data_IF_563360116575
#
_entry.id   IF_563360116575
#
_cell.length_a   1.000
_cell.length_b   1.000
_cell.length_c   1.000
_cell.angle_alpha   90.00
_cell.angle_beta   90.00
_cell.angle_gamma   90.00
#
_symmetry.space_group_name_H-M   'P 1'
#
loop_
_entity.id
_entity.type
_entity.pdbx_description
1 polymer ?
#
# COMPACT_ATOMS: atom_id res chain seq x y z
N UNK A 1 -12.69 42.30 16.39
CA UNK A 1 -13.32 41.81 15.47
C UNK A 1 -14.23 43.33 14.98
N UNK A 2 -13.48 43.15 13.21
CA UNK A 2 -13.68 44.24 12.34
C UNK A 2 -14.92 43.92 11.55
N UNK A 3 -15.59 44.67 12.27
CA UNK A 3 -16.79 44.45 11.17
C UNK A 3 -17.01 44.55 9.57
N UNK A 4 -17.82 43.64 8.66
CA UNK A 4 -18.04 43.64 7.37
C UNK A 4 -18.85 44.61 6.93
N UNK A 5 -18.42 45.36 6.36
CA UNK A 5 -19.42 46.06 5.46
C UNK A 5 -19.74 46.00 3.93
N UNK A 6 -21.06 45.54 3.82
CA UNK A 6 -21.52 45.39 2.58
C UNK A 6 -22.02 46.64 1.86
N UNK A 7 -21.27 47.43 0.94
CA UNK A 7 -21.78 48.14 -0.15
C UNK A 7 -22.33 47.84 -1.24
N UNK A 8 -23.31 48.70 -1.94
CA UNK A 8 -23.68 48.67 -3.41
C UNK A 8 -24.30 47.36 -3.80
N UNK A 9 -25.22 46.36 -2.64
CA UNK A 9 -26.78 45.55 -2.67
C UNK A 9 -27.18 45.86 -3.40
N UNK A 10 -27.80 45.07 -4.20
CA UNK A 10 -28.87 45.24 -5.26
C UNK A 10 -30.07 45.67 -4.62
N UNK A 11 -30.95 46.55 -4.39
CA UNK A 11 -32.32 46.28 -3.71
C UNK A 11 -32.81 45.43 -3.75
N UNK A 12 -33.19 44.63 -4.37
CA UNK A 12 -33.85 43.17 -5.01
C UNK A 12 -33.02 42.09 -3.51
N UNK A 13 -31.72 42.19 -3.67
CA UNK A 13 -30.76 41.52 -3.07
C UNK A 13 -31.46 41.74 -0.94
N UNK A 14 -31.34 43.00 -1.08
CA UNK A 14 -31.75 43.52 0.04
C UNK A 14 -32.94 43.46 0.98
N UNK A 15 -34.36 43.63 -0.55
CA UNK A 15 -35.68 43.42 -0.17
C UNK A 15 -35.93 41.33 0.36
N UNK A 16 -35.14 40.47 -0.66
CA UNK A 16 -35.32 39.39 -0.27
C UNK A 16 -34.85 38.90 1.12
N UNK A 17 -33.27 39.40 1.21
CA UNK A 17 -33.25 39.25 2.67
C UNK A 17 -33.70 39.75 3.92
N UNK A 18 -34.25 40.68 3.44
CA UNK A 18 -35.20 41.36 5.03
C UNK A 18 -36.18 40.24 5.27
N UNK A 19 -36.98 39.70 4.16
CA UNK A 19 -38.31 39.02 3.92
C UNK A 19 -37.91 37.94 4.52
N UNK A 20 -36.81 37.36 4.20
CA UNK A 20 -36.30 36.15 4.70
C UNK A 20 -35.87 36.24 6.45
N UNK A 21 -35.36 37.24 6.51
CA UNK A 21 -35.23 37.29 8.16
C UNK A 21 -36.09 37.50 8.92
N UNK A 22 -37.46 38.11 8.14
CA UNK A 22 -38.67 38.60 9.38
C UNK A 22 -39.69 36.73 9.28
N UNK A 23 -39.69 36.53 8.16
CA UNK A 23 -39.99 35.06 7.86
C UNK A 23 -39.70 33.93 9.46
N UNK A 24 -37.98 34.23 9.54
CA UNK A 24 -37.46 33.64 10.61
C UNK A 24 -37.84 33.80 12.04
N UNK A 25 -37.66 35.25 12.01
CA UNK A 25 -37.90 36.44 13.33
C UNK A 25 -36.39 36.88 13.82
N UNK A 26 -35.50 36.63 12.89
CA UNK A 26 -34.54 37.28 13.06
C UNK A 26 -34.39 38.37 12.32
N UNK A 27 -32.97 39.17 13.42
CA UNK A 27 -32.69 40.41 12.61
C UNK A 27 -31.79 39.71 11.60
N UNK A 28 -31.89 40.95 10.40
CA UNK A 28 -30.84 41.25 9.03
C UNK A 28 -29.45 40.51 9.35
N UNK A 29 -29.05 41.15 10.48
CA UNK A 29 -27.12 40.85 10.61
C UNK A 29 -27.74 39.09 10.86
N UNK A 30 -28.44 39.09 12.00
CA UNK A 30 -28.44 37.50 12.44
C UNK A 30 -28.56 36.44 11.18
N UNK A 31 -29.29 36.14 10.52
CA UNK A 31 -30.18 35.93 8.94
C UNK A 31 -28.58 35.71 8.32
N UNK A 32 -27.94 36.94 7.75
CA UNK A 32 -26.95 37.02 6.84
C UNK A 32 -25.65 36.01 7.25
N UNK A 33 -25.38 36.38 8.97
CA UNK A 33 -24.50 35.23 9.43
C UNK A 33 -24.96 33.96 9.53
N UNK A 34 -26.43 33.89 9.06
CA UNK A 34 -26.38 32.21 9.25
C UNK A 34 -26.27 31.79 7.76
N UNK A 35 -26.73 32.33 7.06
CA UNK A 35 -26.75 32.17 5.62
C UNK A 35 -25.09 31.82 5.32
N UNK A 36 -24.08 32.89 5.58
CA UNK A 36 -22.80 32.60 5.73
C UNK A 36 -22.01 31.29 6.33
N UNK A 37 -23.25 30.97 7.52
CA UNK A 37 -22.43 29.58 8.13
C UNK A 37 -22.57 28.83 7.40
N UNK A 38 -24.07 28.67 7.24
CA UNK A 38 -24.41 27.18 6.61
C UNK A 38 -23.40 27.17 5.00
N UNK A 39 -23.41 28.10 4.12
CA UNK A 39 -22.14 27.79 2.83
C UNK A 39 -20.79 27.70 3.37
N UNK A 40 -20.40 28.11 4.56
CA UNK A 40 -19.13 27.24 5.11
C UNK A 40 -19.31 26.27 5.49
N UNK A 41 -20.14 25.71 6.36
CA UNK A 41 -20.42 24.19 6.58
C UNK A 41 -20.03 23.60 5.23
N UNK A 42 -21.54 23.89 4.06
CA UNK A 42 -21.56 23.07 3.04
C UNK A 42 -19.93 22.94 2.69
N UNK A 43 -19.25 24.20 2.72
CA UNK A 43 -18.13 24.05 1.56
C UNK A 43 -17.01 22.95 2.59
N UNK A 44 -16.95 23.32 4.01
CA UNK A 44 -16.41 22.35 4.79
C UNK A 44 -16.46 20.54 4.83
N UNK A 45 -17.63 20.55 4.46
CA UNK A 45 -18.35 19.12 4.30
C UNK A 45 -17.58 18.76 3.41
N UNK A 46 -17.89 19.26 1.57
CA UNK A 46 -17.32 18.95 0.15
C UNK A 46 -15.89 18.67 0.58
N UNK A 47 -14.81 20.12 0.86
CA UNK A 47 -13.22 19.56 1.20
C UNK A 47 -12.97 18.47 2.09
N UNK A 48 -14.11 18.02 3.34
CA UNK A 48 -13.75 16.82 3.73
C UNK A 48 -13.97 15.36 2.65
N UNK A 49 -14.98 15.47 2.27
CA UNK A 49 -15.00 14.22 0.97
C UNK A 49 -14.14 14.20 -0.11
N UNK A 50 -13.27 15.46 -0.41
CA UNK A 50 -12.46 15.17 -1.45
C UNK A 50 -10.80 14.98 -0.36
N UNK A 51 -11.17 15.07 0.02
CA UNK A 51 -9.45 14.53 1.26
C UNK A 51 -9.60 13.11 1.80
N UNK A 52 -10.90 12.41 2.23
CA UNK A 52 -11.14 10.97 2.40
C UNK A 52 -11.29 10.36 0.62
N UNK A 53 -10.89 11.03 -0.02
CA UNK A 53 -10.90 10.47 -1.35
C UNK A 53 -9.41 10.01 -2.02
N UNK A 54 -8.80 11.53 -1.76
CA UNK A 54 -7.60 11.17 -1.82
C UNK A 54 -6.51 10.52 -0.56
N UNK A 55 -6.87 9.70 0.43
CA UNK A 55 -6.50 9.42 1.78
C UNK A 55 -6.72 8.45 0.97
N UNK A 56 -7.93 7.56 0.24
CA UNK A 56 -7.70 6.05 0.01
C UNK A 56 -7.35 5.77 -1.03
N UNK A 57 -7.26 6.76 -2.20
CA UNK A 57 -6.80 6.54 -3.51
C UNK A 57 -4.79 6.08 -2.85
N UNK A 58 -4.29 6.74 -2.31
CA UNK A 58 -2.76 6.80 -1.50
C UNK A 58 -2.78 5.31 -0.76
N UNK A 59 -4.11 5.13 -0.05
CA UNK A 59 -3.55 3.74 0.76
C UNK A 59 -3.60 2.90 -0.54
N UNK A 60 -4.72 2.74 -1.27
CA UNK A 60 -4.76 1.64 -2.93
C UNK A 60 -3.62 1.63 -3.36
N UNK A 61 -2.86 2.97 -3.54
CA UNK A 61 -1.47 2.60 -3.99
C UNK A 61 -0.21 2.25 -3.68
N UNK A 62 -0.43 2.15 -1.86
CA UNK A 62 0.24 1.54 -0.81
C UNK A 62 0.59 0.24 -1.25
N UNK A 63 -0.72 -0.20 -1.09
CA UNK A 63 -1.26 -1.21 -0.96
C UNK A 63 -0.83 -2.15 -2.21
N UNK A 64 -1.28 -1.56 -3.29
CA UNK A 64 -0.47 -1.81 -4.63
C UNK A 64 0.85 -2.34 -4.52
N UNK A 65 1.21 -1.12 -4.23
CA UNK A 65 3.18 -1.27 -4.48
C UNK A 65 3.89 -2.38 -3.68
N UNK A 66 2.90 -2.56 -2.54
CA UNK A 66 3.34 -3.39 -1.65
C UNK A 66 3.13 -4.97 -1.90
N UNK A 67 2.17 -5.24 -2.68
CA UNK A 67 1.86 -6.27 -3.40
C UNK A 67 3.06 -6.54 -4.16
N UNK A 68 3.33 -5.78 -5.35
CA UNK A 68 4.12 -6.06 -6.57
C UNK A 68 5.29 -6.54 -6.01
N UNK A 69 6.37 -5.27 -4.74
CA UNK A 69 6.75 -5.68 -3.95
C UNK A 69 7.10 -7.22 -3.27
N UNK A 70 6.30 -7.39 -3.10
CA UNK A 70 5.88 -9.28 -2.42
C UNK A 70 6.09 -10.34 -3.60
N UNK A 71 5.20 -10.00 -4.63
CA UNK A 71 5.47 -10.62 -5.70
C UNK A 71 7.21 -10.83 -5.97
N UNK A 72 7.61 -9.85 -6.87
CA UNK A 72 9.00 -9.39 -6.89
C UNK A 72 10.16 -10.29 -6.09
N UNK A 73 9.84 -10.63 -4.87
CA UNK A 73 10.65 -10.50 -4.39
C UNK A 73 10.61 -11.53 -3.72
N UNK A 74 9.78 -12.57 -3.34
CA UNK A 74 9.37 -14.09 -4.20
C UNK A 74 9.95 -15.06 -5.03
N UNK A 75 10.25 -13.91 -6.18
CA UNK A 75 10.40 -14.82 -7.75
C UNK A 75 11.97 -15.02 -7.54
N UNK A 76 12.44 -13.90 -7.21
CA UNK A 76 13.96 -13.57 -7.14
C UNK A 76 14.54 -14.88 -5.90
N UNK A 77 14.33 -14.78 -4.94
CA UNK A 77 14.75 -15.66 -3.85
C UNK A 77 14.38 -17.39 -4.18
N UNK A 78 13.34 -17.75 -5.37
CA UNK A 78 13.19 -19.25 -5.39
C UNK A 78 13.93 -19.37 -6.65
N UNK A 79 14.03 -18.55 -7.65
CA UNK A 79 15.11 -18.87 -8.44
C UNK A 79 16.55 -18.70 -8.27
N UNK A 80 16.95 -18.08 -7.62
CA UNK A 80 18.26 -18.14 -6.76
C UNK A 80 18.67 -19.56 -6.22
N UNK A 81 17.58 -19.67 -5.19
CA UNK A 81 17.54 -20.82 -4.40
C UNK A 81 18.17 -21.97 -5.23
N UNK A 82 16.79 -22.06 -6.28
CA UNK A 82 16.54 -23.31 -7.70
C UNK A 82 17.70 -23.69 -8.16
N UNK A 83 18.34 -22.65 -8.83
CA UNK A 83 19.69 -22.72 -9.75
C UNK A 83 21.20 -23.17 -8.76
N UNK A 84 21.09 -22.35 -7.25
CA UNK A 84 22.43 -22.63 -6.43
C UNK A 84 22.33 -24.30 -5.88
N UNK A 85 20.78 -25.12 -5.76
CA UNK A 85 20.83 -26.04 -5.18
C UNK A 85 20.99 -26.91 -6.37
N UNK A 86 20.82 -26.50 -8.16
CA UNK A 86 20.87 -27.89 -8.66
C UNK A 86 22.62 -27.51 -9.40
N UNK A 87 22.82 -26.41 -9.00
CA UNK A 87 24.76 -26.25 -9.37
C UNK A 87 25.03 -27.28 -8.30
N UNK A 88 24.92 -27.23 -7.34
CA UNK A 88 25.47 -28.04 -6.01
C UNK A 88 25.44 -29.73 -6.50
N UNK A 89 24.41 -30.29 -6.39
CA UNK A 89 24.23 -31.17 -6.39
C UNK A 89 24.70 -31.84 -8.07
N UNK A 90 24.92 -31.25 -9.56
CA UNK A 90 25.81 -31.06 -10.42
C UNK A 90 27.64 -31.73 -9.66
N UNK A 91 27.92 -30.97 -8.91
CA UNK A 91 28.97 -30.49 -8.60
C UNK A 91 29.22 -32.32 -7.29
N UNK A 92 28.14 -32.16 -6.77
CA UNK A 92 28.31 -33.49 -5.37
C UNK A 92 28.66 -35.30 -6.48
N UNK A 93 27.26 -34.59 -7.88
CA UNK A 93 27.41 -35.76 -8.66
C UNK A 93 28.76 -36.13 -9.89
N UNK A 94 29.15 -34.89 -9.59
CA UNK A 94 30.38 -35.08 -10.33
C UNK A 94 32.19 -35.50 -9.81
N UNK A 95 31.95 -34.92 -8.38
CA UNK A 95 32.62 -35.90 -7.25
C UNK A 95 32.96 -36.94 -6.80
N UNK A 96 31.26 -37.57 -7.04
CA UNK A 96 31.00 -39.19 -6.73
C UNK A 96 31.22 -39.56 -8.11
N UNK A 97 31.18 -39.22 -9.24
CA UNK A 97 32.35 -39.93 -10.37
C UNK A 97 33.38 -40.51 -10.23
N UNK A 98 34.05 -39.05 -9.68
CA UNK A 98 35.64 -38.77 -9.85
C UNK A 98 35.60 -39.72 -8.55
N UNK A 99 35.23 -40.00 -7.52
CA UNK A 99 35.55 -40.90 -6.45
C UNK A 99 35.11 -42.71 -6.81
N UNK A 100 34.91 -42.90 -8.09
CA UNK A 100 34.62 -44.28 -8.53
C UNK A 100 35.61 -44.63 -9.34
N UNK A 101 36.92 -44.18 -9.36
CA UNK A 101 37.87 -45.09 -10.02
C UNK A 101 38.79 -46.13 -9.03
N UNK A 102 38.74 -45.60 -8.08
CA UNK A 102 39.69 -46.05 -6.45
C UNK A 102 39.11 -47.39 -6.12
N UNK A 103 37.50 -47.70 -6.00
CA UNK A 103 37.23 -48.69 -4.89
C UNK A 103 37.00 -50.01 -5.82
N UNK A 104 38.17 -50.30 -6.55
CA UNK A 104 38.00 -51.42 -7.19
C UNK A 104 38.72 -52.36 -5.93
N UNK A 105 38.02 -53.38 -5.21
CA UNK A 105 38.27 -54.02 -4.19
C UNK A 105 38.68 -55.38 -5.21
N UNK A 106 39.56 -55.08 -5.99
CA UNK A 106 40.82 -56.40 -6.58
C UNK A 106 40.76 -57.13 -6.24
N UNK A 107 39.56 -58.11 -6.47
CA UNK A 107 39.69 -59.83 -6.17
C UNK A 107 39.12 -60.56 -4.84
N UNK A 108 39.14 -59.63 -4.08
CA UNK A 108 39.17 -60.32 -2.86
C UNK A 108 37.73 -60.50 -2.75
N UNK A 109 37.40 -61.88 -1.86
CA UNK A 109 36.44 -62.23 -1.78
C UNK A 109 35.67 -61.74 -0.61
N UNK A 110 34.62 -61.94 -0.30
CA UNK A 110 33.70 -61.40 0.73
C UNK A 110 34.52 -62.15 2.04
N UNK A 111 34.88 -63.24 2.14
CA UNK A 111 35.82 -64.26 3.24
C UNK A 111 37.02 -63.50 2.98
N UNK A 112 37.95 -63.35 2.45
CA UNK A 112 39.44 -62.72 2.70
C UNK A 112 39.31 -61.17 3.42
N UNK A 113 38.03 -60.75 3.26
CA UNK A 113 37.98 -59.27 4.04
C UNK A 113 38.27 -59.55 5.30
N UNK A 114 37.06 -60.72 6.09
CA UNK A 114 36.78 -61.03 6.97
C UNK A 114 38.05 -60.99 8.11
N UNK A 115 38.91 -61.84 7.41
CA UNK A 115 40.16 -62.33 8.11
C UNK A 115 41.07 -61.60 8.07
N UNK A 116 41.36 -60.43 7.78
CA UNK A 116 42.23 -59.04 7.44
C UNK A 116 41.68 -58.20 9.07
N UNK A 117 40.46 -58.35 9.25
CA UNK A 117 39.94 -57.30 10.30
C UNK A 117 39.77 -58.01 11.49
N UNK A 118 40.91 -59.34 12.04
CA UNK A 118 41.13 -59.99 13.37
C UNK A 118 42.32 -59.06 14.31
#
# INVERSE_FOLDING_TARGET
>A
MNPIILEDLDPNIIQWLNSRAQKHGNSLQAEVKSILQQLTVAKTEEVKLFADDIIQCKADLMLQQIKIHSQSNMNELMETSTRNNQQELLEIKAKLKELKPGISLGNLSIREARELGR
#
